data_IF_447520889534
#
_entry.id   IF_447520889534
#
_cell.length_a   1.000
_cell.length_b   1.000
_cell.length_c   1.000
_cell.angle_alpha   90.00
_cell.angle_beta   90.00
_cell.angle_gamma   90.00
#
_symmetry.space_group_name_H-M   'P 1'
#
loop_
_entity.id
_entity.type
_entity.pdbx_description
1 polymer ?
#
# COMPACT_ATOMS: atom_id res chain seq x y z
N UNK A 1 18.51 -13.50 2.58
CA UNK A 1 17.24 -12.75 3.06
C UNK A 1 17.41 -12.17 4.11
N UNK A 2 17.51 -10.99 4.02
CA UNK A 2 17.81 -9.93 5.14
C UNK A 2 16.21 -10.49 5.73
N UNK A 3 16.02 -10.03 7.06
CA UNK A 3 14.73 -10.39 8.16
C UNK A 3 14.30 -9.01 7.65
N UNK A 4 13.30 -9.04 7.52
CA UNK A 4 11.84 -8.00 7.53
C UNK A 4 11.93 -7.70 8.97
N UNK A 5 11.52 -7.03 10.12
CA UNK A 5 11.19 -6.43 10.68
C UNK A 5 10.28 -5.76 11.32
N UNK A 6 9.14 -5.18 11.32
CA UNK A 6 8.55 -4.08 11.40
C UNK A 6 9.38 -3.03 12.28
N UNK A 7 9.58 -2.00 11.94
CA UNK A 7 10.25 -0.79 12.85
C UNK A 7 9.61 0.22 14.00
N UNK A 8 8.53 0.26 13.26
CA UNK A 8 7.29 0.51 14.43
C UNK A 8 6.51 -0.29 14.97
N UNK A 9 5.33 0.28 15.76
CA UNK A 9 4.54 0.16 16.13
C UNK A 9 3.94 -0.16 15.72
N UNK A 10 2.27 -0.83 16.05
CA UNK A 10 0.92 -1.48 15.36
C UNK A 10 0.19 -0.17 15.13
N UNK A 11 0.27 1.17 15.84
CA UNK A 11 -0.25 2.24 15.63
C UNK A 11 0.42 3.46 14.76
N UNK A 12 1.85 3.64 15.27
CA UNK A 12 2.66 4.78 14.17
C UNK A 12 2.78 4.19 12.78
N UNK A 13 2.83 2.63 12.78
CA UNK A 13 3.54 2.78 11.48
C UNK A 13 2.05 3.41 10.55
N UNK A 14 0.74 2.82 10.78
CA UNK A 14 -0.34 3.15 9.60
C UNK A 14 -0.41 4.97 9.71
N UNK A 15 -0.14 5.12 10.88
CA UNK A 15 -0.18 6.77 11.29
C UNK A 15 1.25 7.17 10.35
N UNK A 16 2.16 7.32 10.11
CA UNK A 16 3.10 7.56 9.41
C UNK A 16 3.00 7.09 8.00
N UNK A 17 2.56 6.16 7.69
CA UNK A 17 1.64 5.89 6.00
C UNK A 17 0.73 6.57 5.73
N UNK A 18 0.26 7.54 6.44
CA UNK A 18 -1.28 7.94 6.12
C UNK A 18 -0.43 9.01 5.72
N UNK A 19 0.34 9.90 6.60
CA UNK A 19 0.75 10.92 6.60
C UNK A 19 1.47 11.22 5.52
N UNK A 20 2.57 10.29 5.08
CA UNK A 20 3.33 10.29 3.97
C UNK A 20 2.29 10.42 2.39
N UNK A 21 1.23 9.54 2.67
CA UNK A 21 0.52 9.36 1.42
C UNK A 21 -0.57 10.81 1.28
N UNK A 22 -1.12 11.06 2.22
CA UNK A 22 -1.38 12.59 2.15
C UNK A 22 -0.96 13.65 2.21
N UNK A 23 0.35 13.56 2.62
CA UNK A 23 1.21 14.97 2.62
C UNK A 23 1.99 15.04 1.56
N UNK A 24 2.30 13.76 0.49
CA UNK A 24 3.37 13.94 -0.20
C UNK A 24 2.70 13.19 -1.86
N UNK A 25 2.25 11.97 -1.49
CA UNK A 25 2.28 10.71 -2.66
C UNK A 25 0.94 10.86 -3.03
N UNK A 26 -0.35 11.39 -2.41
CA UNK A 26 -1.46 11.82 -3.38
C UNK A 26 -1.85 12.72 -4.16
N UNK A 27 -0.84 13.55 -3.98
CA UNK A 27 -0.99 14.85 -5.90
C UNK A 27 -0.56 14.06 -6.48
N UNK A 28 0.61 13.33 -6.48
CA UNK A 28 1.14 12.88 -7.63
C UNK A 28 0.87 11.34 -8.67
N UNK A 29 -0.06 10.72 -7.41
CA UNK A 29 -0.77 9.41 -8.44
C UNK A 29 -2.64 9.04 -7.83
N UNK A 30 -2.96 10.42 -7.68
CA UNK A 30 -4.58 9.90 -7.83
C UNK A 30 -5.06 10.77 -9.37
N UNK A 31 -4.45 11.03 -9.99
CA UNK A 31 -4.55 11.09 -11.55
C UNK A 31 -4.85 10.10 -12.45
N UNK A 32 -6.00 9.43 -12.82
CA UNK A 32 -5.65 8.44 -13.49
C UNK A 32 -5.45 6.97 -12.91
N UNK A 33 -5.05 6.44 -11.82
CA UNK A 33 -5.06 5.96 -10.99
C UNK A 33 -5.69 4.81 -10.34
N UNK A 34 -6.86 5.38 -10.30
CA UNK A 34 -8.27 4.81 -9.25
C UNK A 34 -8.41 3.27 -9.26
N UNK A 35 -8.43 2.74 -8.35
CA UNK A 35 -8.40 1.34 -8.03
C UNK A 35 -7.39 0.95 -8.08
N UNK A 36 -5.84 1.40 -8.44
CA UNK A 36 -4.49 0.51 -8.63
C UNK A 36 -3.77 0.50 -7.09
N UNK A 37 -2.77 0.21 -6.71
CA UNK A 37 -1.65 0.54 -5.38
C UNK A 37 -1.01 1.15 -5.98
N UNK A 38 -0.51 1.49 -4.64
CA UNK A 38 0.45 1.96 -4.40
C UNK A 38 1.46 1.67 -3.08
N UNK A 39 2.53 1.28 -2.97
CA UNK A 39 3.55 0.74 -2.26
C UNK A 39 4.01 1.97 -1.84
N UNK A 40 4.81 2.42 -0.58
CA UNK A 40 5.25 3.15 -0.26
C UNK A 40 6.08 3.00 0.94
N UNK A 41 7.39 3.37 1.07
CA UNK A 41 8.02 2.99 2.45
C UNK A 41 7.92 4.03 2.89
N UNK A 42 7.72 3.82 4.35
CA UNK A 42 7.65 5.26 4.79
C UNK A 42 8.54 5.46 5.68
N UNK A 43 9.80 4.80 5.32
CA UNK A 43 10.96 5.93 5.95
C UNK A 43 11.57 6.45 5.05
N UNK A 44 11.64 6.55 4.02
CA UNK A 44 12.04 7.41 3.11
C UNK A 44 11.07 7.85 1.93
N UNK A 45 9.85 7.36 2.10
CA UNK A 45 8.73 8.36 1.09
C UNK A 45 8.74 7.53 0.06
N UNK A 46 9.35 7.06 -0.55
CA UNK A 46 9.82 6.46 -1.74
C UNK A 46 8.33 5.83 -2.55
N UNK A 47 7.82 5.70 -3.50
CA UNK A 47 6.47 4.65 -3.80
C UNK A 47 6.26 4.33 -4.92
N UNK A 48 6.23 3.74 -5.18
CA UNK A 48 5.63 2.33 -6.74
C UNK A 48 4.63 2.63 -6.72
N UNK A 49 3.70 2.68 -8.07
CA UNK A 49 2.19 1.78 -8.77
C UNK A 49 2.79 1.00 -9.48
N UNK A 50 1.30 -0.15 -8.91
CA UNK A 50 0.79 -1.28 -10.10
C UNK A 50 -0.28 -1.74 -9.42
N UNK A 51 -0.79 -2.55 -10.51
CA UNK A 51 -2.44 -3.14 -9.93
C UNK A 51 -2.47 -3.57 -9.26
N UNK A 52 -1.83 -4.20 -8.75
CA UNK A 52 -1.59 -5.42 -7.66
C UNK A 52 -0.54 -5.04 -6.40
N UNK A 53 -1.02 -5.62 -5.08
CA UNK A 53 -0.18 -5.51 -4.11
C UNK A 53 1.41 -6.14 -4.50
N UNK A 54 1.38 -7.22 -5.10
CA UNK A 54 2.08 -7.74 -5.08
C UNK A 54 3.44 -7.08 -5.84
N UNK A 55 3.25 -7.28 -7.10
CA UNK A 55 3.84 -6.18 -8.24
C UNK A 55 4.47 -4.63 -7.78
N UNK A 56 3.50 -4.13 -6.74
CA UNK A 56 3.75 -2.86 -6.52
C UNK A 56 5.00 -3.38 -4.92
N UNK A 57 5.05 -4.03 -4.70
CA UNK A 57 5.93 -3.79 -3.34
C UNK A 57 7.05 -4.78 -4.00
N UNK A 58 6.93 -5.71 -4.73
CA UNK A 58 8.10 -5.99 -5.57
C UNK A 58 8.91 -5.34 -6.29
N UNK A 59 8.42 -4.45 -7.28
CA UNK A 59 9.16 -2.84 -7.73
C UNK A 59 9.20 -2.12 -6.73
N UNK A 60 8.98 -1.80 -5.78
CA UNK A 60 9.17 -1.16 -3.86
C UNK A 60 10.81 -1.47 -3.67
N UNK A 61 10.41 -3.17 -3.41
CA UNK A 61 11.70 -3.41 -2.76
C UNK A 61 13.12 -3.79 -3.96
N UNK A 62 12.60 -3.83 -4.76
CA UNK A 62 13.80 -3.34 -6.47
C UNK A 62 14.55 -2.29 -6.10
N UNK A 63 13.64 -1.55 -5.77
CA UNK A 63 14.11 0.38 -5.62
C UNK A 63 14.98 0.27 -4.19
N UNK A 64 14.15 -0.68 -3.28
CA UNK A 64 14.21 0.16 -1.57
C UNK A 64 14.74 -1.27 -1.20
N UNK A 65 16.00 -1.82 -1.35
CA UNK A 65 15.79 -3.65 -0.57
C UNK A 65 15.54 -3.81 0.61
N UNK A 66 15.44 -2.73 1.78
CA UNK A 66 14.92 -2.69 2.78
C UNK A 66 13.99 -1.81 3.41
N UNK A 67 12.85 -1.48 2.40
CA UNK A 67 11.57 -0.98 2.56
C UNK A 67 10.92 -1.22 3.69
N UNK A 68 10.16 -0.60 4.49
CA UNK A 68 9.19 -0.45 4.86
C UNK A 68 7.64 -0.39 4.55
N UNK A 69 6.97 -1.08 3.76
CA UNK A 69 5.84 -0.91 2.88
C UNK A 69 4.23 -0.65 3.72
N UNK A 70 4.00 0.16 3.31
CA UNK A 70 2.86 0.75 3.68
C UNK A 70 1.72 0.81 2.16
N UNK A 71 0.48 0.04 2.12
CA UNK A 71 0.08 0.06 0.65
C UNK A 71 -1.44 0.51 0.69
N UNK A 72 -1.51 1.54 -0.01
CA UNK A 72 -2.76 2.25 -0.41
C UNK A 72 -3.74 1.85 -1.53
N UNK A 73 -4.62 1.43 -1.35
CA UNK A 73 -5.62 1.64 -3.21
C UNK A 73 -5.98 2.73 -3.06
N UNK A 74 -5.34 3.06 -4.36
CA UNK A 74 -5.95 4.98 -4.44
C UNK A 74 -7.34 4.44 -4.52
N UNK A 75 -7.77 5.88 -4.09
CA UNK A 75 -9.26 5.74 -4.11
C UNK A 75 -10.86 5.63 -2.99
N UNK A 76 -9.99 4.43 -2.70
CA UNK A 76 -10.69 3.35 -1.96
C UNK A 76 -9.95 3.47 -0.27
N UNK A 77 -11.00 3.56 0.76
CA UNK A 77 -10.49 3.04 2.17
C UNK A 77 -10.27 2.20 2.59
N UNK A 78 -10.13 1.08 2.09
CA UNK A 78 -9.12 -0.16 2.07
C UNK A 78 -8.34 -0.57 1.23
N UNK A 79 -7.48 -1.76 1.04
CA UNK A 79 -6.56 -2.09 0.31
C UNK A 79 -7.30 -3.51 -0.59
N UNK A 80 -7.82 -3.75 0.86
CA UNK A 80 -8.52 -5.43 0.78
C UNK A 80 -10.22 -5.42 1.28
N UNK A 81 -10.92 -5.89 1.23
CA UNK A 81 -12.37 -5.97 1.36
C UNK A 81 -12.35 -7.32 2.19
N UNK A 82 -12.52 -7.82 3.40
CA UNK A 82 -12.84 -9.09 3.63
C UNK A 82 -14.19 -9.50 4.22
N UNK A 83 -14.54 -10.81 3.49
CA UNK A 83 -15.97 -10.65 3.87
C UNK A 83 -16.68 -12.22 2.92
N UNK A 84 -17.23 -12.88 3.30
CA UNK A 84 -18.40 -13.98 2.56
C UNK A 84 -19.23 -13.47 1.77
N UNK A 85 -19.05 -13.24 0.49
CA UNK A 85 -19.99 -13.26 -0.80
C UNK A 85 -21.18 -14.46 -0.49
N UNK A 86 -21.85 -14.80 0.68
CA UNK A 86 -23.30 -16.02 1.13
C UNK A 86 -23.44 -16.34 -1.01
N UNK A 87 -23.01 -17.20 -1.64
CA UNK A 87 -23.43 -17.29 -2.75
C UNK A 87 -24.84 -17.67 -2.84
N UNK A 88 -25.31 -16.38 -3.44
CA UNK A 88 -26.70 -16.64 -3.96
C UNK A 88 -26.99 -18.09 -4.54
N UNK A 89 -27.93 -19.00 -3.61
CA UNK A 89 -28.60 -20.03 -3.99
C UNK A 89 -29.73 -19.74 -5.45
N UNK A 90 -29.02 -20.64 -6.74
CA UNK A 90 -30.51 -20.09 -7.67
C UNK A 90 -31.60 -20.57 -6.89
N UNK A 91 -32.40 -19.39 -7.60
CA UNK A 91 -34.32 -20.52 -6.96
C UNK A 91 -34.53 -20.78 -8.15
#
# INVERSE_FOLDING_TARGET
MTVRQPRYSKEEFPRRGNEIYESQVRSQVEEGNHGRIVAIDIETGAFELADDTITATDHLYERVPDAQPWLIRIGHRSVFRFGSRSQRKPV
#
